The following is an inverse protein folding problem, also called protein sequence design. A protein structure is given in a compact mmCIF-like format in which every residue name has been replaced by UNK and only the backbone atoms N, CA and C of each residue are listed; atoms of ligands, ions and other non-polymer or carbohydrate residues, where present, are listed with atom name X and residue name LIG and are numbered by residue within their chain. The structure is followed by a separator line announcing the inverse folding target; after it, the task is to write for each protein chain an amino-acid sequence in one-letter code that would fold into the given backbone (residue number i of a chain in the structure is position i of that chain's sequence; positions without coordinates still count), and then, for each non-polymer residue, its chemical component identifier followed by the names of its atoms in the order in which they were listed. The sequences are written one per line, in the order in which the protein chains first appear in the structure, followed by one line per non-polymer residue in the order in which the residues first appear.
data_IF_774390932040
#
_entry.id   IF_774390932040
#
_cell.length_a   1.000
_cell.length_b   1.000
_cell.length_c   1.000
_cell.angle_alpha   90.00
_cell.angle_beta   90.00
_cell.angle_gamma   90.00
#
_symmetry.space_group_name_H-M   'P 1'
#
loop_
_entity.id
_entity.type
_entity.pdbx_description
1 polymer ?
#
# COMPACT_ATOMS: atom_id res chain seq x y z
N UNK A 1 20.18 -7.57 -7.69
CA UNK A 1 18.37 -7.55 -6.81
C UNK A 1 18.03 -6.96 -8.11
N UNK A 2 16.89 -7.92 -8.36
CA UNK A 2 15.67 -7.65 -9.18
C UNK A 2 14.21 -8.05 -8.83
N UNK A 3 13.44 -7.59 -9.33
CA UNK A 3 12.23 -7.61 -8.61
C UNK A 3 11.24 -8.32 -9.85
N UNK A 4 10.94 -9.92 -9.59
CA UNK A 4 10.10 -10.55 -10.91
C UNK A 4 8.77 -10.57 -10.19
N UNK A 5 8.20 -10.10 -9.52
CA UNK A 5 6.56 -10.17 -9.17
C UNK A 5 6.01 -9.15 -8.45
N UNK A 6 5.55 -8.49 -8.46
CA UNK A 6 4.90 -7.46 -7.69
C UNK A 6 3.50 -7.51 -7.24
N UNK A 7 2.76 -7.64 -6.25
CA UNK A 7 1.40 -7.85 -5.91
C UNK A 7 0.91 -6.63 -5.13
N UNK A 8 -0.24 -5.88 -5.54
CA UNK A 8 -1.01 -4.93 -5.10
C UNK A 8 -2.01 -5.21 -4.04
N UNK A 9 -2.16 -4.88 -3.11
CA UNK A 9 -3.77 -4.92 -2.37
C UNK A 9 -4.20 -4.03 -1.61
N UNK A 10 -5.09 -3.31 -2.25
CA UNK A 10 -6.18 -2.09 -2.10
C UNK A 10 -5.21 -0.81 -2.12
N UNK A 11 -4.44 -0.68 -2.68
CA UNK A 11 -3.02 0.20 -2.98
C UNK A 11 -3.72 1.60 -3.98
N UNK A 12 -4.12 2.70 -3.52
CA UNK A 12 -4.84 3.70 -4.36
C UNK A 12 -5.74 3.01 -6.00
N UNK A 13 -5.21 3.08 -6.77
CA UNK A 13 -6.46 2.76 -7.63
C UNK A 13 -6.91 1.07 -7.68
N UNK A 14 -6.01 -0.08 -7.30
CA UNK A 14 -6.07 -0.83 -7.34
C UNK A 14 -6.80 -1.78 -6.13
N UNK A 15 -7.61 -2.25 -6.39
CA UNK A 15 -8.07 -3.56 -5.33
C UNK A 15 -7.53 -4.55 -5.50
N UNK A 16 -6.96 -5.44 -6.55
CA UNK A 16 -5.68 -6.06 -6.53
C UNK A 16 -5.15 -6.20 -8.19
N UNK A 17 -4.17 -6.30 -8.11
CA UNK A 17 -3.20 -6.02 -9.21
C UNK A 17 -1.99 -7.10 -9.05
N UNK A 18 -1.66 -7.90 -10.12
CA UNK A 18 -0.66 -8.72 -9.92
C UNK A 18 -0.14 -8.48 -11.10
N UNK A 19 1.66 -8.32 -11.07
CA UNK A 19 2.47 -8.44 -12.32
C UNK A 19 3.43 -9.37 -12.19
N UNK A 20 3.65 -9.96 -13.09
CA UNK A 20 5.03 -10.76 -13.39
C UNK A 20 5.90 -10.01 -14.15
N UNK A 21 7.06 -9.85 -14.24
CA UNK A 21 7.90 -9.06 -14.65
C UNK A 21 8.87 -9.99 -15.65
N UNK A 22 8.72 -9.40 -17.34
CA UNK A 22 9.78 -9.98 -17.89
C UNK A 22 11.38 -9.74 -16.88
N UNK A 23 12.28 -10.77 -17.61
CA UNK A 23 13.68 -10.33 -17.80
C UNK A 23 14.28 -9.55 -18.19
N UNK A 24 13.93 -9.26 -19.30
CA UNK A 24 14.15 -8.35 -20.26
C UNK A 24 13.69 -6.86 -20.21
N UNK A 25 12.33 -6.52 -20.71
CA UNK A 25 12.04 -5.19 -20.32
C UNK A 25 10.20 -5.58 -20.12
N UNK A 26 9.77 -4.95 -19.60
CA UNK A 26 8.16 -4.90 -19.54
C UNK A 26 7.73 -3.70 -20.10
N UNK A 27 6.57 -3.28 -20.45
CA UNK A 27 5.79 -2.37 -21.23
C UNK A 27 4.98 -2.33 -20.56
N UNK A 28 4.21 -0.87 -19.67
CA UNK A 28 3.05 -0.56 -19.01
C UNK A 28 2.40 0.09 -20.09
N UNK A 29 1.30 -0.27 -20.77
CA UNK A 29 0.33 0.16 -21.91
C UNK A 29 -0.72 0.36 -21.09
N UNK A 30 -1.47 1.43 -20.32
CA UNK A 30 -2.60 2.15 -20.03
C UNK A 30 -2.99 3.66 -20.34
N UNK A 31 -4.27 4.10 -19.96
CA UNK A 31 -4.32 5.07 -20.25
C UNK A 31 -4.02 6.11 -19.47
N UNK A 32 -3.97 7.45 -19.30
CA UNK A 32 -3.64 8.55 -17.83
C UNK A 32 -4.94 8.36 -16.32
N UNK A 33 -4.30 8.30 -15.59
CA UNK A 33 -5.10 8.14 -14.40
C UNK A 33 -5.50 6.22 -14.11
N UNK A 34 -4.81 5.23 -15.27
CA UNK A 34 -4.98 3.71 -14.74
C UNK A 34 -4.08 3.47 -14.03
N UNK A 35 -3.05 4.39 -13.04
CA UNK A 35 -2.41 3.70 -12.30
C UNK A 35 -0.97 3.28 -12.83
N UNK A 36 -0.34 3.48 -13.97
CA UNK A 36 1.19 3.19 -14.35
C UNK A 36 2.01 4.24 -13.24
N UNK A 37 1.49 5.25 -12.64
CA UNK A 37 2.39 5.72 -12.16
C UNK A 37 2.59 5.19 -10.93
N UNK A 38 0.71 4.39 -9.93
CA UNK A 38 1.16 3.75 -8.95
C UNK A 38 2.02 2.59 -9.13
N UNK A 39 2.31 1.80 -10.35
CA UNK A 39 2.91 0.92 -10.05
C UNK A 39 4.29 0.71 -9.57
N UNK A 40 4.58 2.14 -10.45
CA UNK A 40 5.91 2.60 -10.26
C UNK A 40 6.62 3.24 -8.67
N UNK A 41 5.14 3.72 -8.45
CA UNK A 41 5.53 4.34 -6.50
C UNK A 41 5.55 3.15 -6.16
N UNK A 42 4.39 1.96 -6.22
CA UNK A 42 4.86 0.88 -5.43
C UNK A 42 6.27 0.09 -5.78
N UNK A 43 7.05 0.22 -6.59
CA UNK A 43 7.65 -0.29 -6.95
C UNK A 43 8.86 0.31 -6.14
N UNK A 44 8.81 1.66 -5.89
CA UNK A 44 10.02 2.11 -5.52
C UNK A 44 9.87 2.35 -3.58
N UNK A 45 8.73 2.07 -3.12
CA UNK A 45 8.15 1.80 -2.04
C UNK A 45 8.70 -0.25 -1.85
N UNK A 46 8.25 -0.94 -2.46
CA UNK A 46 8.98 -2.48 -2.44
C UNK A 46 10.64 -2.46 -2.80
N UNK A 47 11.19 -1.53 -3.02
CA UNK A 47 12.72 -1.46 -2.85
C UNK A 47 13.29 -1.19 -1.69
N UNK A 48 12.53 0.45 -1.10
CA UNK A 48 12.97 0.65 0.46
C UNK A 48 13.48 0.07 1.17
N UNK A 49 12.71 -1.36 1.88
CA UNK A 49 13.48 -2.28 2.94
C UNK A 49 14.99 -2.20 2.43
N UNK A 50 15.27 -2.64 1.03
CA UNK A 50 16.78 -2.98 1.00
C UNK A 50 17.83 -1.49 1.26
N UNK A 51 17.07 -0.43 0.77
CA UNK A 51 18.21 0.62 0.56
C UNK A 51 18.62 1.45 2.00
N UNK A 52 17.12 0.78 2.85
CA UNK A 52 17.70 1.31 4.62
C UNK A 52 18.61 0.20 5.32
N UNK A 53 19.04 -1.02 4.75
CA UNK A 53 20.34 -1.47 5.06
C UNK A 53 21.52 -0.77 4.08
N UNK A 54 21.50 -0.16 3.32
CA UNK A 54 23.15 0.55 3.38
C UNK A 54 23.26 1.49 3.99
N UNK A 55 22.17 2.46 4.18
CA UNK A 55 22.67 3.90 5.04
C UNK A 55 21.53 4.40 5.86
N UNK A 56 22.39 4.38 7.09
CA UNK A 56 22.23 4.12 8.58
C UNK A 56 21.58 5.83 8.85
N UNK A 57 21.83 6.56 8.37
CA UNK A 57 21.23 8.12 7.89
C UNK A 57 19.57 7.67 7.26
N UNK A 58 19.39 6.95 6.80
CA UNK A 58 18.10 7.02 6.20
C UNK A 58 16.92 6.04 7.33
N UNK A 59 17.45 5.89 8.39
CA UNK A 59 17.04 5.51 9.62
C UNK A 59 16.21 6.44 10.11
N UNK A 60 15.89 7.94 9.33
CA UNK A 60 14.71 8.96 9.57
C UNK A 60 13.72 8.38 9.22
N UNK A 61 12.78 9.15 10.34
CA UNK A 61 11.11 8.21 9.98
C UNK A 61 10.20 9.32 8.89
N UNK A 62 10.74 9.15 7.84
CA UNK A 62 10.75 9.69 6.77
C UNK A 62 9.19 8.94 6.36
N UNK A 63 8.28 9.29 6.70
CA UNK A 63 6.47 8.60 6.45
C UNK A 63 6.42 8.55 4.70
N UNK A 64 7.37 9.49 3.56
CA UNK A 64 7.43 8.79 2.77
C UNK A 64 8.07 7.54 2.23
N UNK A 65 8.67 6.75 2.95
CA UNK A 65 9.41 5.92 2.79
C UNK A 65 8.20 4.55 3.18
N UNK A 66 7.03 4.61 3.74
CA UNK A 66 5.92 3.79 4.14
C UNK A 66 4.57 4.00 3.40
N UNK A 67 3.61 3.20 3.31
CA UNK A 67 2.63 3.28 2.57
C UNK A 67 1.80 4.12 3.40
N UNK A 68 1.41 5.28 2.69
CA UNK A 68 0.35 6.49 3.44
C UNK A 68 -0.61 6.36 3.67
N UNK A 69 -1.23 7.00 4.47
CA UNK A 69 -2.95 7.22 4.57
C UNK A 69 -3.58 7.16 3.00
N UNK A 70 -2.92 8.32 2.18
CA UNK A 70 -3.75 8.69 1.09
C UNK A 70 -3.66 7.57 0.02
N UNK A 71 -2.48 6.62 0.58
CA UNK A 71 -2.24 5.57 -0.63
C UNK A 71 -3.63 4.34 -0.42
N UNK A 72 -3.99 4.62 0.85
CA UNK A 72 -5.29 3.70 1.03
C UNK A 72 -6.63 3.57 -0.15
N UNK A 73 -7.10 2.54 -1.01
CA UNK A 73 -8.06 2.78 -1.63
C UNK A 73 -8.81 2.76 -0.79
N UNK A 74 -10.26 3.44 -1.18
CA UNK A 74 -11.13 4.00 -0.77
C UNK A 74 -12.38 3.18 -1.30
N UNK A 75 -13.28 2.94 -0.33
CA UNK A 75 -14.17 2.13 -1.00
C UNK A 75 -15.84 3.08 -0.34
N UNK A 76 -17.10 2.99 -1.63
CA UNK A 76 -18.44 3.30 -1.09
C UNK A 76 -19.09 2.31 -0.29
N UNK A 77 -19.31 2.13 0.64
CA UNK A 77 -20.01 1.19 1.10
C UNK A 77 -21.41 2.07 1.16
N UNK A 78 -22.38 1.02 0.80
CA UNK A 78 -24.09 1.54 0.23
C UNK A 78 -24.94 1.61 1.75
N UNK A 79 -24.54 0.41 2.90
CA UNK A 79 -25.19 0.52 3.62
C UNK A 79 -25.04 1.91 4.87
N UNK A 80 -23.72 2.13 4.95
CA UNK A 80 -23.36 3.29 5.89
C UNK A 80 -23.74 4.56 5.27
N UNK A 81 -23.71 4.75 3.71
CA UNK A 81 -23.69 5.72 2.69
C UNK A 81 -22.42 6.76 2.90
N UNK A 82 -20.92 5.77 3.11
CA UNK A 82 -19.86 6.96 3.27
C UNK A 82 -19.18 6.25 2.70
N UNK A 83 -17.63 6.88 2.36
CA UNK A 83 -16.38 5.81 1.72
C UNK A 83 -15.66 6.10 2.93
N UNK A 84 -14.85 4.56 2.79
CA UNK A 84 -13.94 3.85 3.67
C UNK A 84 -12.89 3.46 3.23
N UNK A 85 -12.17 3.32 4.24
CA UNK A 85 -10.69 2.61 3.42
C UNK A 85 -10.68 1.49 3.53
N UNK A 86 -10.02 0.83 2.45
CA UNK A 86 -9.72 -0.84 2.30
C UNK A 86 -8.53 -1.19 3.03
N UNK A 87 -8.80 -1.25 4.45
CA UNK A 87 -7.52 -2.11 4.97
C UNK A 87 -7.59 -3.64 5.10
N UNK A 88 -6.45 -4.08 4.73
CA UNK A 88 -5.14 -3.87 5.08
C UNK A 88 -4.70 -3.45 2.98
N UNK A 89 -3.92 -2.22 3.23
CA UNK A 89 -3.75 -2.04 2.34
C UNK A 89 -2.23 -2.60 2.19
N UNK A 90 -1.03 -3.45 1.07
CA UNK A 90 -0.20 -4.50 0.88
C UNK A 90 0.40 -4.21 -0.57
N UNK A 91 1.41 -3.91 -0.39
CA UNK A 91 2.63 -4.28 -1.64
C UNK A 91 3.50 -5.39 -1.10
N UNK A 92 3.57 -6.00 -2.03
CA UNK A 92 4.23 -7.57 -2.43
C UNK A 92 5.12 -7.75 -3.05
N UNK A 93 6.33 -7.57 -2.82
CA UNK A 93 7.31 -8.14 -3.86
C UNK A 93 7.89 -9.19 -3.66
N UNK A 94 8.79 -10.13 -5.19
CA UNK A 94 9.25 -11.11 -5.24
C UNK A 94 10.30 -11.06 -6.22
N UNK A 95 11.82 -11.11 -5.60
CA UNK A 95 12.31 -10.84 -6.66
C UNK A 95 13.92 -11.81 -5.79
N UNK A 96 15.46 -11.17 -6.51
CA UNK A 96 16.58 -11.89 -6.42
C UNK A 96 17.37 -10.94 -5.97
N UNK A 97 17.75 -11.17 -4.58
CA UNK A 97 18.62 -10.20 -3.57
C UNK A 97 20.15 -10.33 -3.84
N UNK A 98 20.66 -11.53 -3.71
CA UNK A 98 22.15 -11.48 -3.74
C UNK A 98 22.34 -13.40 -4.46
N UNK A 99 22.98 -13.27 -5.14
CA UNK A 99 23.72 -15.37 -5.52
C UNK A 99 22.42 -15.95 -5.99
N UNK A 100 21.50 -15.41 -6.48
CA UNK A 100 20.20 -16.46 -7.18
C UNK A 100 19.57 -16.97 -6.19
N UNK A 101 19.32 -16.26 -4.87
CA UNK A 101 17.94 -16.30 -4.24
C UNK A 101 17.45 -15.63 -4.11
N UNK A 102 15.67 -16.01 -4.74
CA UNK A 102 14.64 -15.39 -4.77
C UNK A 102 13.99 -15.07 -3.08
N UNK A 103 14.09 -13.79 -2.66
CA UNK A 103 13.27 -14.01 -1.51
C UNK A 103 11.41 -13.22 -1.59
N UNK A 104 10.90 -13.23 -1.09
CA UNK A 104 9.76 -12.28 -0.93
C UNK A 104 9.32 -11.80 0.50
N UNK A 105 9.35 -10.35 0.30
CA UNK A 105 8.97 -9.22 1.42
C UNK A 105 7.97 -8.64 0.95
N UNK A 106 7.06 -7.74 1.95
CA UNK A 106 6.01 -7.03 2.27
C UNK A 106 5.94 -6.03 2.75
N UNK A 107 5.02 -4.95 2.52
CA UNK A 107 5.21 -3.61 2.88
C UNK A 107 3.71 -3.75 2.97
N UNK A 108 3.08 -3.57 4.53
CA UNK A 108 1.46 -3.15 5.02
C UNK A 108 1.46 -2.02 5.48
N UNK A 109 -0.11 -1.39 5.33
CA UNK A 109 -0.75 -0.24 6.39
C UNK A 109 -1.88 -1.35 6.66
N UNK A 110 -1.95 -1.60 8.02
CA UNK A 110 -3.25 -1.76 8.49
C UNK A 110 -4.34 -0.39 8.71
N UNK A 111 -5.30 -0.92 9.03
CA UNK A 111 -6.34 0.02 9.36
C UNK A 111 -5.91 0.01 10.90
N UNK A 112 -6.31 1.50 10.35
CA UNK A 112 -6.62 1.92 12.20
C UNK A 112 -7.60 1.61 13.21
N UNK A 113 -7.25 1.31 14.32
CA UNK A 113 -8.40 0.74 14.78
C UNK A 113 -9.46 2.34 15.02
N UNK A 114 -10.68 1.82 14.90
CA UNK A 114 -11.37 3.24 14.80
C UNK A 114 -11.00 3.67 16.29
N UNK A 115 -11.07 5.31 16.12
CA UNK A 115 -10.85 5.94 17.34
C UNK A 115 -12.08 5.51 18.42
N UNK A 116 -11.27 5.04 19.76
CA UNK A 116 -12.10 4.60 20.50
C UNK A 116 -13.65 5.00 20.51
N UNK A 117 -14.98 4.31 20.25
CA UNK A 117 -15.98 5.11 20.21
C UNK A 117 -16.50 6.16 21.48
N UNK A 118 -16.17 7.24 21.07
CA UNK A 118 -16.26 8.28 22.10
C UNK A 118 -17.32 7.93 22.64
N UNK A 119 -17.80 6.94 23.62
CA UNK A 119 -19.25 6.61 24.30
C UNK A 119 -19.98 7.60 25.25
N UNK A 120 -18.74 8.69 25.67
CA UNK A 120 -19.29 10.29 25.60
C UNK A 120 -20.30 10.85 24.94
N UNK A 121 -19.78 10.85 23.41
CA UNK A 121 -20.52 11.88 22.48
C UNK A 121 -21.76 11.10 22.14
N UNK A 122 -22.18 9.73 22.59
CA UNK A 122 -23.06 9.02 21.96
C UNK A 122 -24.51 9.07 23.17
N UNK A 123 -24.19 9.78 24.18
CA UNK A 123 -24.93 9.86 25.03
C UNK A 123 -25.33 11.19 25.16
N UNK A 124 -25.21 12.26 24.15
CA UNK A 124 -25.76 13.56 23.92
C UNK A 124 -26.28 14.22 22.98
N UNK A 125 -26.53 13.00 22.36
CA UNK A 125 -27.78 12.63 20.67
C UNK A 125 -28.85 12.44 21.19
N UNK A 126 -29.32 11.22 22.40
CA UNK A 126 -30.20 10.64 22.70
C UNK A 126 -30.86 12.30 23.02
N UNK A 127 -31.79 12.80 22.64
CA UNK A 127 -33.33 13.93 22.76
C UNK A 127 -34.09 13.14 22.17
N UNK A 128 -35.31 13.04 23.71
CA UNK A 128 -36.43 12.64 23.94
C UNK A 128 -36.63 11.01 23.80
N UNK A 129 -36.74 10.85 25.17
CA UNK A 129 -38.30 10.17 25.09
C UNK A 129 -38.59 10.69 26.41
#
# INVERSE_FOLDING_TARGET
MRIDKLSLLHFRCFRQLDITFDEHITILVAPNGAGKTTVLDAIRLALFPFIRGFDASLYVKDKSLAIRTEDVRLVFRPEALNMEMSSPAMITATGEWERGESSTWILSKEGEQPPHEDTMAARFTRWGE
#
